data_IF_821987717715
#
_entry.id   IF_821987717715
#
_cell.length_a   1.000
_cell.length_b   1.000
_cell.length_c   1.000
_cell.angle_alpha   90.00
_cell.angle_beta   90.00
_cell.angle_gamma   90.00
#
_symmetry.space_group_name_H-M   'P 1'
#
loop_
_entity.id
_entity.type
_entity.pdbx_description
1 polymer ?
#
# COMPACT_ATOMS: atom_id res chain seq x y z
N UNK A 1 -59.40 32.97 -24.49
CA UNK A 1 -58.63 32.98 -22.60
C UNK A 1 -56.96 32.02 -22.93
N UNK A 2 -56.04 32.46 -23.42
CA UNK A 2 -55.04 31.56 -23.77
C UNK A 2 -54.02 31.03 -22.14
N UNK A 3 -54.01 29.70 -21.57
CA UNK A 3 -53.43 29.57 -20.32
C UNK A 3 -52.09 29.37 -21.17
N UNK A 4 -51.01 30.04 -20.93
CA UNK A 4 -49.74 29.39 -20.93
C UNK A 4 -49.66 28.68 -19.57
N UNK A 5 -48.95 27.25 -19.94
CA UNK A 5 -48.24 26.26 -18.70
C UNK A 5 -47.03 25.85 -18.98
N UNK A 6 -45.85 27.13 -18.70
CA UNK A 6 -44.58 26.54 -18.73
C UNK A 6 -44.42 25.42 -17.72
N UNK A 7 -43.81 24.63 -18.31
CA UNK A 7 -43.14 23.23 -17.53
C UNK A 7 -42.03 23.84 -17.47
N UNK A 8 -41.64 23.61 -16.62
CA UNK A 8 -39.87 23.96 -16.50
C UNK A 8 -39.50 22.19 -16.28
N UNK A 9 -38.58 21.90 -17.34
CA UNK A 9 -38.06 20.97 -17.18
C UNK A 9 -36.61 20.93 -16.33
N UNK A 10 -36.92 20.19 -15.20
CA UNK A 10 -35.82 19.93 -14.32
C UNK A 10 -35.02 19.47 -14.50
N UNK A 11 -33.74 19.78 -14.73
CA UNK A 11 -32.21 19.32 -15.00
C UNK A 11 -32.03 18.26 -13.60
N UNK A 12 -31.77 17.40 -13.47
CA UNK A 12 -31.32 16.28 -12.43
C UNK A 12 -29.74 16.39 -12.42
N UNK A 13 -29.60 16.64 -11.68
CA UNK A 13 -27.74 17.45 -11.51
C UNK A 13 -27.61 15.91 -11.21
N UNK A 14 -26.56 15.37 -12.39
CA UNK A 14 -26.26 13.88 -11.84
C UNK A 14 -25.65 14.44 -10.77
N UNK A 15 -25.50 14.15 -10.22
CA UNK A 15 -24.19 13.97 -8.64
C UNK A 15 -23.40 12.54 -9.03
N UNK A 16 -22.03 12.88 -9.92
CA UNK A 16 -21.57 11.82 -10.18
C UNK A 16 -20.68 11.89 -9.32
N UNK A 17 -20.60 10.82 -8.08
CA UNK A 17 -20.15 10.27 -6.63
C UNK A 17 -18.50 10.39 -7.49
N UNK A 18 -17.84 11.78 -7.22
CA UNK A 18 -16.23 11.23 -7.61
C UNK A 18 -15.39 10.38 -6.42
N UNK A 19 -16.13 8.98 -6.96
CA UNK A 19 -14.88 7.82 -5.92
C UNK A 19 -13.96 8.57 -6.61
N UNK A 20 -12.51 8.78 -5.57
CA UNK A 20 -11.15 8.40 -5.83
C UNK A 20 -11.16 7.23 -6.90
N UNK A 21 -10.81 7.06 -8.39
CA UNK A 21 -10.06 6.19 -8.51
C UNK A 21 -8.64 5.90 -7.93
N UNK A 22 -8.29 4.61 -8.07
CA UNK A 22 -6.77 4.28 -7.49
C UNK A 22 -5.90 4.90 -8.18
N UNK A 23 -5.45 5.79 -8.81
CA UNK A 23 -4.35 6.23 -10.31
C UNK A 23 -3.32 5.02 -10.43
N UNK A 24 -3.10 4.18 -9.72
CA UNK A 24 -2.25 2.79 -10.05
C UNK A 24 -2.55 1.92 -10.80
N UNK A 25 -1.49 1.83 -11.59
CA UNK A 25 -2.23 1.23 -12.75
C UNK A 25 -1.80 -0.36 -12.48
N UNK A 26 -2.20 -1.93 -12.56
CA UNK A 26 -1.59 -3.06 -12.56
C UNK A 26 -0.47 -2.92 -13.03
N UNK A 27 0.78 -3.89 -12.55
CA UNK A 27 1.86 -3.98 -12.99
C UNK A 27 2.89 -4.75 -12.10
N UNK A 28 4.02 -4.70 -12.45
CA UNK A 28 5.20 -4.45 -11.61
C UNK A 28 5.98 -3.36 -11.12
N UNK A 29 6.44 -3.32 -10.16
CA UNK A 29 6.99 -1.81 -9.23
C UNK A 29 7.61 -2.48 -8.22
N UNK A 30 8.85 -1.61 -7.70
CA UNK A 30 9.46 -1.18 -6.49
C UNK A 30 9.35 -0.17 -5.76
N UNK A 31 8.43 -0.75 -4.41
CA UNK A 31 8.08 0.42 -3.64
C UNK A 31 9.14 1.18 -2.86
N UNK A 32 9.40 2.03 -2.89
CA UNK A 32 10.53 3.09 -2.14
C UNK A 32 9.46 3.96 -1.51
N UNK A 33 10.35 4.13 -0.16
CA UNK A 33 10.32 5.19 0.75
C UNK A 33 10.83 6.30 0.35
N UNK A 34 10.22 7.62 -0.08
CA UNK A 34 10.69 8.87 -0.60
C UNK A 34 10.71 9.86 0.40
N UNK A 35 11.11 9.63 1.58
CA UNK A 35 11.48 10.80 2.70
C UNK A 35 12.18 10.01 3.58
N UNK A 36 12.70 8.93 3.46
CA UNK A 36 13.83 8.35 4.08
C UNK A 36 15.43 7.94 3.60
N UNK A 37 16.07 6.80 3.33
CA UNK A 37 16.84 6.37 2.91
C UNK A 37 16.93 5.98 1.31
N UNK A 38 15.90 6.18 0.90
CA UNK A 38 15.56 5.58 -0.73
C UNK A 38 15.77 4.10 -0.85
N UNK A 39 15.00 3.85 0.24
CA UNK A 39 14.97 2.07 0.67
C UNK A 39 13.71 1.48 0.08
N UNK A 40 13.94 0.36 -0.78
CA UNK A 40 12.56 0.06 -1.31
C UNK A 40 12.43 -1.49 -0.49
N UNK A 41 10.93 -1.85 -0.70
CA UNK A 41 10.84 -3.42 -0.01
C UNK A 41 11.64 -4.28 -0.45
N UNK A 42 12.18 -5.51 0.29
CA UNK A 42 12.85 -6.64 -0.36
C UNK A 42 12.09 -7.76 0.59
N UNK A 43 12.01 -8.53 -0.21
CA UNK A 43 11.18 -10.16 0.70
C UNK A 43 13.26 -10.53 0.44
N UNK A 44 13.14 -11.02 1.90
CA UNK A 44 14.34 -11.71 1.53
C UNK A 44 14.66 -13.07 2.02
N UNK A 45 13.59 -13.64 2.80
CA UNK A 45 13.43 -15.37 3.24
C UNK A 45 11.95 -15.95 3.13
N UNK A 46 11.34 -15.33 1.93
CA UNK A 46 10.26 -16.02 1.67
C UNK A 46 8.45 -15.77 2.85
N UNK A 47 8.14 -17.41 3.04
CA UNK A 47 6.86 -17.34 3.55
C UNK A 47 6.73 -16.69 5.40
N UNK A 48 5.67 -16.47 6.11
CA UNK A 48 5.57 -15.75 7.40
C UNK A 48 6.76 -14.52 7.53
N UNK A 49 7.87 -14.65 6.75
CA UNK A 49 9.03 -13.66 7.17
C UNK A 49 8.95 -11.88 6.39
N UNK A 50 9.20 -11.47 7.44
CA UNK A 50 9.67 -9.70 8.05
C UNK A 50 9.51 -9.35 6.29
N UNK A 51 9.11 -8.41 5.82
CA UNK A 51 9.68 -7.58 4.83
C UNK A 51 10.45 -6.54 5.54
N UNK A 52 11.95 -6.56 4.84
CA UNK A 52 12.79 -5.79 5.12
C UNK A 52 12.87 -4.27 4.17
N UNK A 53 13.53 -3.54 4.55
CA UNK A 53 14.16 -2.64 3.07
C UNK A 53 15.68 -2.83 3.11
N UNK A 54 16.26 -2.60 1.49
CA UNK A 54 17.06 -2.35 1.16
C UNK A 54 17.31 -1.19 0.42
N UNK A 55 18.56 -0.91 -0.29
CA UNK A 55 18.85 -0.05 -1.36
C UNK A 55 18.78 -0.34 -2.51
N UNK A 56 17.68 0.49 -2.62
CA UNK A 56 16.96 0.22 -4.49
C UNK A 56 18.34 -0.47 -5.22
N UNK A 57 17.46 -1.37 -6.23
CA UNK A 57 18.56 -2.24 -6.81
C UNK A 57 17.77 -3.03 -7.77
N UNK A 58 19.02 -3.73 -9.25
CA UNK A 58 17.87 -4.60 -10.18
C UNK A 58 17.34 -6.14 -9.34
N UNK A 59 17.27 -6.13 -7.83
CA UNK A 59 17.17 -7.30 -7.41
C UNK A 59 15.99 -7.68 -7.54
N UNK A 60 15.00 -8.90 -7.96
CA UNK A 60 14.15 -9.20 -8.38
C UNK A 60 13.35 -9.10 -6.78
N UNK A 61 14.12 -9.45 -6.01
CA UNK A 61 13.21 -9.76 -4.63
C UNK A 61 12.60 -8.41 -4.07
N UNK A 62 12.80 -7.29 -4.57
CA UNK A 62 12.16 -5.69 -4.07
C UNK A 62 11.23 -5.62 -5.50
N UNK A 63 10.95 -6.92 -6.65
CA UNK A 63 9.96 -6.33 -7.38
C UNK A 63 8.51 -7.00 -6.95
N UNK A 64 7.41 -6.01 -6.95
CA UNK A 64 6.38 -6.83 -6.48
C UNK A 64 5.14 -5.97 -7.33
N UNK A 65 4.16 -7.50 -8.00
CA UNK A 65 3.33 -7.26 -8.63
C UNK A 65 1.66 -6.54 -8.14
N UNK A 66 1.53 -5.17 -8.00
CA UNK A 66 0.21 -4.88 -7.76
C UNK A 66 -0.66 -5.17 -9.22
N UNK A 67 -1.70 -5.86 -7.78
CA UNK A 67 -3.61 -6.03 -8.86
C UNK A 67 -4.42 -5.20 -7.77
N UNK A 68 -5.17 -4.80 -8.60
CA UNK A 68 -6.15 -3.48 -8.04
C UNK A 68 -7.42 -4.88 -7.51
N UNK A 69 -8.05 -4.94 -6.64
CA UNK A 69 -9.08 -5.42 -5.96
C UNK A 69 -9.73 -4.41 -5.44
N UNK A 70 -9.90 -3.40 -5.05
CA UNK A 70 -11.00 -2.37 -5.34
C UNK A 70 -10.33 -1.06 -5.39
N UNK A 71 -11.42 0.11 -5.68
CA UNK A 71 -11.26 1.48 -5.89
C UNK A 71 -9.39 2.17 -4.94
N UNK A 72 -9.32 1.24 -3.89
CA UNK A 72 -8.25 1.67 -2.84
C UNK A 72 -7.22 0.00 -2.14
N UNK A 73 -7.86 -0.32 -2.87
CA UNK A 73 -6.86 -1.88 -2.05
C UNK A 73 -6.40 -2.57 -2.89
N UNK A 74 -5.35 -3.12 -3.18
CA UNK A 74 -4.58 -3.91 -4.42
C UNK A 74 -4.22 -5.16 -3.27
N UNK A 75 -3.75 -5.94 -4.25
CA UNK A 75 -2.85 -6.75 -3.70
C UNK A 75 -1.43 -6.68 -4.19
N UNK A 76 -0.33 -6.85 -3.09
CA UNK A 76 1.13 -6.83 -3.21
C UNK A 76 1.57 -8.08 -3.48
N UNK A 77 2.03 -8.88 -4.44
CA UNK A 77 2.91 -10.05 -4.79
C UNK A 77 4.04 -10.01 -4.98
N UNK A 78 4.60 -10.90 -4.22
CA UNK A 78 6.06 -10.76 -4.84
C UNK A 78 6.59 -11.81 -5.61
N UNK A 79 7.49 -11.11 -6.76
CA UNK A 79 7.25 -11.94 -8.24
C UNK A 79 8.44 -13.18 -7.67
N UNK A 80 9.44 -13.23 -6.90
CA UNK A 80 10.28 -14.10 -6.48
C UNK A 80 9.76 -15.00 -5.47
N UNK A 81 8.89 -15.03 -4.52
CA UNK A 81 8.51 -15.84 -3.50
C UNK A 81 6.92 -16.47 -3.75
N UNK A 82 6.16 -15.59 -4.54
CA UNK A 82 4.90 -15.71 -4.89
C UNK A 82 3.66 -15.25 -3.58
N UNK A 83 4.10 -14.75 -2.18
CA UNK A 83 3.19 -14.48 -1.77
C UNK A 83 3.26 -13.04 -1.16
N UNK A 84 2.05 -12.61 -0.47
CA UNK A 84 1.32 -11.05 -0.66
C UNK A 84 1.88 -11.00 0.61
N UNK A 85 1.90 -9.17 0.43
CA UNK A 85 2.28 -8.24 1.83
C UNK A 85 0.87 -8.74 2.91
N UNK A 86 1.40 -9.17 4.12
CA UNK A 86 0.14 -9.30 4.92
C UNK A 86 0.64 -8.47 6.43
N UNK A 87 -0.54 -8.11 7.19
CA UNK A 87 -0.24 -7.82 8.49
C UNK A 87 0.19 -8.92 9.69
N UNK A 88 1.51 -8.61 10.37
CA UNK A 88 2.12 -9.24 11.55
C UNK A 88 2.50 -8.62 12.53
N UNK A 89 2.56 -9.53 13.54
CA UNK A 89 3.55 -8.28 14.67
C UNK A 89 4.75 -8.46 15.12
N UNK A 90 5.54 -8.04 15.31
CA UNK A 90 7.39 -7.88 15.94
C UNK A 90 7.22 -8.05 17.49
N UNK A 91 8.17 -8.39 18.01
CA UNK A 91 8.01 -9.16 19.77
C UNK A 91 8.27 -8.14 20.25
N UNK A 92 8.28 -7.05 20.28
CA UNK A 92 7.64 -5.77 20.98
C UNK A 92 6.02 -5.48 20.65
N UNK A 93 5.10 -6.05 20.05
CA UNK A 93 3.66 -6.19 19.67
C UNK A 93 3.65 -4.97 18.72
N UNK A 94 4.66 -4.81 17.94
CA UNK A 94 4.49 -3.50 17.36
C UNK A 94 3.54 -4.20 15.41
N UNK A 95 3.16 -3.50 14.75
CA UNK A 95 2.68 -4.11 13.16
C UNK A 95 4.21 -3.91 12.50
N UNK A 96 4.00 -5.15 11.78
CA UNK A 96 4.74 -5.13 11.10
C UNK A 96 4.40 -5.87 9.49
N UNK A 97 5.11 -5.40 8.55
CA UNK A 97 4.76 -6.12 7.01
C UNK A 97 5.35 -7.51 6.73
N UNK A 98 4.64 -8.42 6.55
CA UNK A 98 5.19 -9.81 6.36
C UNK A 98 5.01 -10.44 5.38
N UNK A 99 5.41 -11.38 4.32
CA UNK A 99 5.09 -11.95 3.20
C UNK A 99 4.33 -13.04 3.49
N UNK A 100 2.81 -13.05 3.42
CA UNK A 100 2.11 -14.35 3.94
C UNK A 100 1.35 -15.17 2.45
N UNK A 101 1.18 -16.41 2.78
CA UNK A 101 0.52 -17.41 1.31
C UNK A 101 -0.78 -17.23 1.57
N UNK A 102 -1.02 -16.19 2.70
CA UNK A 102 -2.62 -16.15 2.70
C UNK A 102 -3.39 -15.04 1.74
N UNK A 103 -4.18 -15.13 1.42
CA UNK A 103 -4.78 -13.69 0.43
C UNK A 103 -4.78 -12.83 1.57
N UNK A 104 -4.29 -11.64 1.07
CA UNK A 104 -4.45 -10.35 1.87
C UNK A 104 -4.27 -9.26 0.97
N UNK A 105 -4.97 -8.21 1.41
CA UNK A 105 -5.42 -6.95 0.43
C UNK A 105 -4.74 -5.52 1.12
N UNK A 106 -3.86 -4.89 0.77
CA UNK A 106 -3.70 -3.64 1.27
C UNK A 106 -4.28 -2.69 0.49
N UNK A 107 -4.61 -1.41 1.69
CA UNK A 107 -4.87 0.00 1.11
C UNK A 107 -3.77 0.58 1.03
N UNK A 108 -4.80 1.65 -0.34
CA UNK A 108 -3.19 2.52 -0.39
C UNK A 108 -3.94 4.00 -0.75
N UNK A 109 -3.38 4.68 -0.31
CA UNK A 109 -4.19 6.07 -0.54
C UNK A 109 -3.16 7.16 -0.91
N UNK A 110 -3.60 7.93 -1.64
CA UNK A 110 -2.87 9.35 -2.04
C UNK A 110 -2.03 9.87 -1.20
N UNK A 111 -0.75 10.52 -1.06
CA UNK A 111 -0.16 11.15 0.45
C UNK A 111 -0.99 12.48 0.51
N UNK A 112 -0.93 13.37 -0.78
CA UNK A 112 -1.35 14.20 -1.22
C UNK A 112 -2.14 14.60 -1.99
N UNK A 113 -3.35 15.37 -2.81
CA UNK A 113 -4.09 15.49 -4.04
C UNK A 113 -3.41 15.87 -5.32
N UNK A 114 -1.85 16.26 -5.31
CA UNK A 114 -0.88 16.64 -5.56
C UNK A 114 0.27 16.31 -5.87
N UNK A 115 0.47 15.23 -5.19
CA UNK A 115 1.68 14.44 -5.26
C UNK A 115 1.13 12.81 -6.10
N UNK A 116 1.41 13.06 -7.19
CA UNK A 116 1.53 11.97 -8.18
C UNK A 116 2.53 10.93 -7.56
N UNK A 117 1.96 9.94 -7.93
CA UNK A 117 2.77 8.63 -7.76
C UNK A 117 3.25 8.67 -6.30
N UNK A 118 2.83 9.37 -5.21
CA UNK A 118 3.09 8.87 -3.86
C UNK A 118 2.07 8.62 -3.17
N UNK A 119 1.96 7.67 -2.37
CA UNK A 119 1.17 6.80 -1.46
C UNK A 119 1.42 6.46 -0.08
N UNK A 120 0.32 6.24 1.17
CA UNK A 120 0.15 5.64 2.22
C UNK A 120 -0.18 4.41 1.88
N UNK A 121 0.40 3.26 2.23
CA UNK A 121 0.31 2.01 2.13
C UNK A 121 -0.51 1.37 3.70
N UNK A 122 -1.63 0.72 4.02
CA UNK A 122 -2.38 0.00 4.87
C UNK A 122 -2.20 -1.11 4.77
N UNK A 123 -1.98 -2.00 6.26
CA UNK A 123 -2.15 -3.05 5.90
C UNK A 123 -3.14 -3.85 6.45
N UNK A 124 -4.35 -3.95 6.11
CA UNK A 124 -5.65 -4.42 6.99
C UNK A 124 -5.88 -6.01 7.08
N UNK A 125 -6.34 -6.12 8.71
CA UNK A 125 -6.47 -7.34 8.94
C UNK A 125 -5.97 -7.63 10.62
N UNK A 126 -6.59 -9.18 10.63
CA UNK A 126 -5.42 -9.39 11.55
C UNK A 126 -4.01 -9.38 11.50
N UNK A 127 -3.70 -9.98 12.74
CA UNK A 127 -1.59 -10.20 12.95
C UNK A 127 -1.43 -11.45 12.59
N UNK A 128 -1.20 -12.12 11.94
CA UNK A 128 -0.26 -13.66 11.17
C UNK A 128 1.04 -13.63 12.33
N UNK A 129 1.05 -14.64 12.18
CA UNK A 129 2.19 -15.34 12.78
C UNK A 129 3.38 -14.87 12.02
N UNK A 130 4.67 -14.13 12.77
CA UNK A 130 5.42 -13.35 12.23
C UNK A 130 6.58 -14.56 12.49
N UNK A 131 7.22 -15.09 11.48
CA UNK A 131 8.87 -15.71 11.51
C UNK A 131 9.63 -14.48 11.50
N UNK A 132 10.69 -14.05 11.89
CA UNK A 132 11.89 -13.05 12.30
C UNK A 132 13.12 -13.65 12.17
N UNK A 133 13.85 -12.54 11.76
CA UNK A 133 15.41 -12.91 11.61
C UNK A 133 15.98 -11.70 12.13
N UNK A 134 15.45 -11.33 13.44
CA UNK A 134 16.14 -9.64 14.12
C UNK A 134 16.02 -9.76 15.27
N UNK A 135 16.81 -8.90 16.07
CA UNK A 135 17.24 -8.40 16.79
C UNK A 135 15.97 -7.21 17.50
N UNK A 136 15.84 -6.50 18.57
CA UNK A 136 13.99 -5.92 18.64
C UNK A 136 14.47 -4.73 17.98
N UNK A 137 15.69 -4.19 17.17
CA UNK A 137 15.44 -3.04 16.57
C UNK A 137 16.65 -2.36 15.23
N UNK A 138 16.08 -4.05 14.59
CA UNK A 138 16.54 -3.51 13.21
C UNK A 138 16.16 -2.61 12.30
N UNK A 139 16.66 -1.90 12.22
CA UNK A 139 16.95 -0.44 11.42
C UNK A 139 16.46 -0.54 9.76
N UNK A 140 16.47 -2.34 9.43
CA UNK A 140 16.37 -2.47 8.07
C UNK A 140 15.19 -3.46 8.13
N UNK A 141 14.34 -3.53 9.11
CA UNK A 141 13.25 -4.08 9.51
C UNK A 141 12.23 -3.39 8.45
N UNK A 142 11.49 -3.86 7.82
CA UNK A 142 10.10 -2.19 7.26
C UNK A 142 9.22 -2.30 8.54
N UNK A 143 9.25 -1.13 8.94
CA UNK A 143 7.98 -1.39 9.72
C UNK A 143 6.78 -0.08 9.42
N UNK A 144 5.50 -0.21 9.77
CA UNK A 144 4.63 0.27 9.19
C UNK A 144 4.59 1.92 9.92
N UNK A 145 5.47 2.07 11.04
CA UNK A 145 5.61 3.48 12.67
C UNK A 145 7.02 3.86 12.01
N UNK A 146 7.00 4.74 12.29
CA UNK A 146 6.65 6.66 13.18
C UNK A 146 6.93 7.59 13.01
N UNK A 147 6.49 8.75 12.93
CA UNK A 147 6.80 9.74 13.65
C UNK A 147 6.12 10.93 13.92
N UNK A 148 5.31 11.45 14.86
CA UNK A 148 4.75 12.58 14.98
C UNK A 148 3.26 13.08 14.38
N UNK A 149 2.73 11.76 14.73
CA UNK A 149 0.81 12.91 14.60
C UNK A 149 -0.57 11.79 15.24
N UNK A 150 -0.36 11.53 16.62
CA UNK A 150 -1.11 11.10 17.32
C UNK A 150 -2.30 9.87 17.38
N UNK A 151 -1.92 9.34 16.06
CA UNK A 151 -2.96 8.28 15.94
C UNK A 151 -1.67 6.77 15.17
N UNK A 152 -2.37 6.07 16.33
CA UNK A 152 -1.59 4.81 15.75
C UNK A 152 -1.92 4.09 14.33
N UNK A 153 -0.64 3.71 13.83
CA UNK A 153 -0.88 2.80 12.81
C UNK A 153 -1.03 3.43 10.69
N UNK A 154 -0.79 4.22 11.18
CA UNK A 154 -0.67 5.06 9.09
C UNK A 154 0.50 5.69 8.97
N UNK A 155 1.51 5.17 8.50
CA UNK A 155 2.95 5.86 7.98
C UNK A 155 3.61 5.25 7.44
N UNK A 156 3.86 5.14 6.27
CA UNK A 156 5.16 5.89 4.86
C UNK A 156 4.65 6.70 3.54
N UNK A 157 5.39 7.46 3.21
CA UNK A 157 4.95 7.58 1.60
C UNK A 157 5.96 7.06 0.68
N UNK A 158 5.66 6.25 0.57
CA UNK A 158 5.77 5.07 -0.78
C UNK A 158 5.55 5.83 -2.28
N UNK A 159 7.01 5.42 -2.86
CA UNK A 159 6.45 5.66 -4.59
C UNK A 159 6.54 4.27 -5.02
N UNK A 160 5.51 4.26 -6.15
CA UNK A 160 5.59 3.04 -6.47
C UNK A 160 6.13 3.44 -7.54
N UNK A 161 7.54 2.95 -8.30
CA UNK A 161 8.43 3.07 -9.36
C UNK A 161 8.16 1.64 -10.20
N UNK A 162 7.36 1.74 -12.08
CA UNK A 162 7.51 0.66 -12.24
C UNK A 162 8.71 0.21 -12.98
N UNK A 163 8.40 -1.45 -12.80
CA UNK A 163 9.78 -2.21 -13.18
C UNK A 163 9.40 -2.66 -14.95
N UNK A 164 10.18 -1.83 -16.14
CA UNK A 164 9.89 -2.03 -17.44
C UNK A 164 10.41 -3.76 -17.71
#
# INVERSE_FOLDING_TARGET
>A
MPRLSTLFTTLAVLSASLVPVLSLNPGAYRICEIRGLGMCLVQEYGNNQEIQFGYQSGDPRQVWIVDPASPQDITLTNTVFGCQVARGKNAAGKAVPICANSPSVVTVTPASEQSDGVYFIDVPGNDLSRMAHDLPNNILNATFVQRNSGSLDTFVHFAFIPTN
#
